data_IF_586432981955
#
_entry.id   IF_586432981955
#
_cell.length_a   1.000
_cell.length_b   1.000
_cell.length_c   1.000
_cell.angle_alpha   90.00
_cell.angle_beta   90.00
_cell.angle_gamma   90.00
#
_symmetry.space_group_name_H-M   'P 1'
#
loop_
_entity.id
_entity.type
_entity.pdbx_description
1 polymer ?
#
# COMPACT_ATOMS: atom_id res chain seq x y z
N UNK A 1 -2.41 7.47 -12.11
CA UNK A 1 -1.49 5.94 -12.09
C UNK A 1 -1.19 4.95 -11.00
N UNK A 2 -1.33 3.93 -11.72
CA UNK A 2 -1.41 2.78 -10.76
C UNK A 2 0.61 2.04 -11.26
N UNK A 3 1.09 1.94 -9.81
CA UNK A 3 2.19 1.40 -10.32
C UNK A 3 2.49 0.47 -10.38
N UNK A 4 3.48 -0.94 -11.19
CA UNK A 4 3.45 -1.86 -11.20
C UNK A 4 5.22 -2.25 -10.82
N UNK A 5 4.80 -3.38 -9.77
CA UNK A 5 6.27 -3.80 -9.51
C UNK A 5 6.45 -5.08 -10.11
N UNK A 6 7.31 -5.43 -10.80
CA UNK A 6 7.61 -6.58 -11.07
C UNK A 6 8.94 -7.27 -10.74
N UNK A 7 8.88 -8.35 -10.37
CA UNK A 7 10.34 -9.17 -10.07
C UNK A 7 10.07 -10.14 -9.58
N UNK A 8 11.21 -11.34 -9.24
CA UNK A 8 10.88 -12.05 -8.72
C UNK A 8 10.69 -12.44 -7.30
N UNK A 9 10.01 -13.79 -7.21
CA UNK A 9 9.25 -14.01 -5.65
C UNK A 9 9.93 -13.45 -4.56
N UNK A 10 11.30 -13.43 -4.21
CA UNK A 10 11.62 -12.93 -3.07
C UNK A 10 11.64 -11.15 -3.09
N UNK A 11 11.97 -10.90 -4.36
CA UNK A 11 11.75 -9.24 -4.70
C UNK A 11 10.30 -8.56 -4.31
N UNK A 12 9.43 -9.24 -5.02
CA UNK A 12 7.99 -8.85 -4.53
C UNK A 12 7.41 -9.19 -3.42
N UNK A 13 8.28 -10.31 -2.34
CA UNK A 13 7.81 -10.42 -0.79
C UNK A 13 8.56 -8.98 -0.16
N UNK A 14 10.28 -8.86 -0.05
CA UNK A 14 10.87 -7.86 0.32
C UNK A 14 10.46 -6.44 -0.33
N UNK A 15 9.74 -6.09 -1.23
CA UNK A 15 9.07 -4.80 -1.51
C UNK A 15 7.41 -4.53 -0.92
N UNK A 16 6.99 -5.76 -0.49
CA UNK A 16 5.84 -5.96 0.49
C UNK A 16 5.88 -5.77 1.67
N UNK A 17 7.32 -6.09 2.19
CA UNK A 17 8.18 -6.19 3.67
C UNK A 17 8.42 -4.76 4.03
N UNK A 18 9.29 -4.11 2.74
CA UNK A 18 9.78 -2.79 2.92
C UNK A 18 8.39 -1.26 3.01
N UNK A 19 6.89 -1.79 1.82
CA UNK A 19 6.25 -0.98 1.78
C UNK A 19 5.23 -1.33 3.18
N UNK A 20 5.68 -2.43 3.95
CA UNK A 20 5.05 -2.39 5.16
C UNK A 20 6.07 -1.57 6.68
N UNK A 21 7.39 -1.69 6.12
CA UNK A 21 7.96 -1.17 7.20
C UNK A 21 8.42 0.26 7.23
N UNK A 22 8.05 0.67 6.09
CA UNK A 22 8.17 2.11 5.67
C UNK A 22 7.46 3.57 5.25
N UNK A 23 6.13 2.68 6.52
CA UNK A 23 5.30 3.72 6.16
C UNK A 23 5.80 5.17 6.76
N UNK A 24 6.67 5.27 7.52
CA UNK A 24 7.22 6.81 7.99
C UNK A 24 7.78 7.19 6.76
N UNK A 25 8.24 7.00 5.79
CA UNK A 25 9.09 7.48 4.29
C UNK A 25 8.14 7.29 3.14
N UNK A 26 7.05 6.51 3.50
CA UNK A 26 6.02 6.15 2.42
C UNK A 26 5.73 7.57 1.70
N UNK A 27 5.97 7.51 0.34
CA UNK A 27 5.10 8.59 -0.56
C UNK A 27 3.72 8.43 -0.77
N UNK A 28 3.18 7.21 -0.09
CA UNK A 28 1.58 7.56 -0.17
C UNK A 28 0.86 7.86 1.51
N UNK A 29 2.00 8.25 2.49
CA UNK A 29 1.45 8.25 3.45
C UNK A 29 0.47 9.03 3.95
N UNK A 30 0.56 10.32 3.28
CA UNK A 30 -0.65 11.45 3.34
C UNK A 30 -2.11 10.60 3.31
N UNK A 31 -1.90 10.44 1.71
CA UNK A 31 -2.59 10.09 0.75
C UNK A 31 -3.52 8.77 1.56
N UNK A 32 -2.62 8.06 2.34
CA UNK A 32 -3.43 7.03 2.87
C UNK A 32 -3.88 7.72 4.33
N UNK A 33 -3.45 7.78 5.05
CA UNK A 33 -4.48 8.82 6.21
C UNK A 33 -5.31 9.60 5.96
N UNK A 34 -5.35 10.57 4.87
CA UNK A 34 -6.54 10.89 4.41
C UNK A 34 -7.59 10.25 3.93
N UNK A 35 -7.19 8.97 3.45
CA UNK A 35 -8.13 8.25 2.86
C UNK A 35 -9.06 7.54 4.01
N UNK A 36 -7.70 7.00 4.93
CA UNK A 36 -8.34 6.32 6.64
C UNK A 36 -9.37 7.62 7.00
N UNK A 37 -8.80 8.60 6.94
CA UNK A 37 -9.93 9.71 7.87
C UNK A 37 -10.89 9.36 7.40
N UNK A 38 -10.85 10.54 5.65
CA UNK A 38 -12.59 9.87 5.06
C UNK A 38 -13.15 9.00 5.28
N UNK A 39 -12.56 7.67 5.44
CA UNK A 39 -13.12 5.89 5.77
C UNK A 39 -13.69 6.06 7.21
N UNK A 40 -13.15 6.84 7.79
CA UNK A 40 -13.24 6.91 9.34
C UNK A 40 -14.27 7.76 9.52
N UNK A 41 -14.60 8.88 8.91
CA UNK A 41 -15.73 10.02 8.71
C UNK A 41 -17.09 9.45 7.68
N UNK A 42 -17.16 8.15 7.24
CA UNK A 42 -17.88 8.39 6.19
C UNK A 42 -18.58 6.55 7.06
N UNK A 43 -18.11 6.01 7.85
CA UNK A 43 -18.10 4.33 8.38
C UNK A 43 -17.95 4.68 9.59
N UNK A 44 -17.57 5.32 10.18
CA UNK A 44 -16.88 5.55 11.77
C UNK A 44 -16.02 4.30 11.78
N UNK A 45 -15.16 2.92 11.25
CA UNK A 45 -14.17 2.41 11.21
C UNK A 45 -13.33 2.78 10.66
N UNK A 46 -11.90 2.69 10.28
CA UNK A 46 -10.97 2.52 9.26
C UNK A 46 -10.82 0.87 8.44
N UNK A 47 -11.44 1.29 7.81
CA UNK A 47 -11.46 -0.51 6.84
C UNK A 47 -10.44 -0.64 6.48
N UNK A 48 -9.62 0.05 5.24
CA UNK A 48 -8.64 0.36 4.43
C UNK A 48 -7.46 1.00 5.08
N UNK A 49 -6.67 -0.05 5.62
CA UNK A 49 -5.12 0.70 5.88
C UNK A 49 -4.19 0.75 4.60
N UNK A 50 -2.98 1.23 5.53
CA UNK A 50 -1.78 1.46 4.26
C UNK A 50 -1.83 0.18 3.75
N UNK A 51 -1.48 -0.92 4.15
CA UNK A 51 -1.64 -2.00 3.03
C UNK A 51 -2.65 -2.69 2.15
N UNK A 52 -3.40 -2.67 2.48
CA UNK A 52 -4.67 -2.53 1.31
C UNK A 52 -4.94 -1.10 0.53
N UNK A 53 -4.30 0.65 1.00
CA UNK A 53 -4.52 1.31 0.01
C UNK A 53 -3.50 0.91 -1.35
N UNK A 54 -2.30 0.62 -0.59
CA UNK A 54 -0.75 0.32 -1.30
C UNK A 54 -0.91 -0.88 -2.37
N UNK A 55 -2.13 -1.64 -1.95
CA UNK A 55 -2.07 -3.13 -2.59
C UNK A 55 -3.07 -2.97 -4.05
N UNK A 56 -4.25 -1.62 -3.56
CA UNK A 56 -4.82 -1.47 -4.64
C UNK A 56 -4.15 -0.25 -5.31
N UNK A 57 -2.88 0.36 -5.45
CA UNK A 57 -2.05 1.40 -6.05
C UNK A 57 -1.28 0.73 -7.07
N UNK A 58 -0.69 -0.57 -6.72
CA UNK A 58 0.49 -0.94 -6.41
C UNK A 58 0.17 -2.22 -6.95
N UNK A 59 0.46 -2.75 -8.32
CA UNK A 59 0.39 -4.22 -8.52
C UNK A 59 1.56 -4.93 -8.77
N UNK A 60 1.52 -6.30 -8.06
CA UNK A 60 2.50 -6.44 -7.97
C UNK A 60 2.50 -8.14 -8.68
N UNK A 61 3.52 -8.16 -10.13
CA UNK A 61 4.12 -9.19 -10.75
C UNK A 61 5.09 -9.98 -10.94
N UNK A 62 4.67 -11.44 -10.04
CA UNK A 62 6.29 -12.30 -10.00
C UNK A 62 6.36 -12.67 -11.32
N UNK A 63 7.48 -12.65 -12.01
CA UNK A 63 8.12 -13.22 -13.33
C UNK A 63 9.03 -14.59 -12.14
N UNK A 64 8.98 -15.47 -13.62
CA UNK A 64 9.12 -16.81 -12.88
C UNK A 64 10.31 -17.35 -14.07
#
# INVERSE_FOLDING_TARGET
MSVRIIGNEQEIEWAKEALRNQCNDCPYLDCCNEKAKEESKQCGTVRFGCREYLKEKIEFVVEK
#
